data_IF_473545876817
#
_entry.id   IF_473545876817
#
_cell.length_a   1.000
_cell.length_b   1.000
_cell.length_c   1.000
_cell.angle_alpha   90.00
_cell.angle_beta   90.00
_cell.angle_gamma   90.00
#
_symmetry.space_group_name_H-M   'P 1'
#
loop_
_entity.id
_entity.type
_entity.pdbx_description
1 polymer ?
#
# COMPACT_ATOMS: atom_id res chain seq x y z
N UNK A 1 11.45 9.05 0.80
CA UNK A 1 12.20 8.88 2.40
C UNK A 1 12.33 7.20 2.03
N UNK A 2 10.82 6.75 2.22
CA UNK A 2 10.74 5.22 2.34
C UNK A 2 10.47 4.39 1.31
N UNK A 3 10.91 4.69 -0.10
CA UNK A 3 10.62 4.44 -1.12
C UNK A 3 9.16 3.14 -1.84
N UNK A 4 8.20 3.71 -1.57
CA UNK A 4 6.83 3.18 -1.90
C UNK A 4 6.46 3.78 -3.07
N UNK A 5 5.61 2.53 -3.73
CA UNK A 5 5.29 3.02 -4.92
C UNK A 5 4.12 3.70 -5.27
N UNK A 6 3.24 3.05 -4.71
CA UNK A 6 1.54 3.86 -4.53
C UNK A 6 0.93 3.46 -2.53
N UNK A 7 1.21 4.72 -2.22
CA UNK A 7 1.08 4.11 -0.86
C UNK A 7 -0.15 4.59 -0.46
N UNK A 8 -1.23 3.72 0.57
CA UNK A 8 -1.78 4.06 1.11
C UNK A 8 -1.95 4.40 2.34
N UNK A 9 -2.55 5.29 3.42
CA UNK A 9 -1.96 5.91 4.15
C UNK A 9 -3.26 6.70 5.27
N UNK A 10 -3.24 5.90 6.38
CA UNK A 10 -4.17 6.21 7.45
C UNK A 10 -3.66 6.67 8.98
N UNK A 11 -4.37 7.03 10.16
CA UNK A 11 -3.99 7.26 11.55
C UNK A 11 -4.23 5.70 11.96
N UNK A 12 -3.52 5.77 12.78
CA UNK A 12 -3.80 4.20 13.41
C UNK A 12 -4.59 4.58 14.74
N UNK A 13 -5.82 4.90 14.74
CA UNK A 13 -6.51 5.31 15.88
C UNK A 13 -8.13 4.39 15.75
N UNK A 14 -8.17 2.81 14.75
CA UNK A 14 -8.52 2.51 15.03
C UNK A 14 -10.30 3.06 14.49
N UNK A 15 -10.24 4.07 13.49
CA UNK A 15 -11.50 4.73 12.98
C UNK A 15 -11.29 4.67 11.49
N UNK A 16 -9.93 4.38 10.60
CA UNK A 16 -10.06 4.23 9.28
C UNK A 16 -9.66 5.77 9.05
N UNK A 17 -9.48 6.53 9.17
CA UNK A 17 -9.25 7.84 8.77
C UNK A 17 -7.73 7.83 8.05
N UNK A 18 -8.32 7.64 6.62
CA UNK A 18 -7.41 8.12 5.31
C UNK A 18 -6.80 9.52 4.94
N UNK A 19 -5.59 9.14 4.86
CA UNK A 19 -4.95 10.51 4.70
C UNK A 19 -4.61 10.65 3.22
N UNK A 20 -3.89 9.41 2.41
CA UNK A 20 -3.63 9.52 1.47
C UNK A 20 -3.61 8.39 0.62
N UNK A 21 -4.53 8.25 -0.19
CA UNK A 21 -5.22 7.07 -1.22
C UNK A 21 -3.86 6.96 -2.40
N UNK A 22 -3.70 5.29 -2.99
CA UNK A 22 -2.98 5.41 -3.85
C UNK A 22 -4.01 4.93 -5.08
N UNK A 23 -5.44 5.69 -5.24
CA UNK A 23 -6.37 5.74 -5.75
C UNK A 23 -6.95 7.51 -6.33
N UNK A 24 -6.76 7.60 -7.37
CA UNK A 24 -6.54 8.67 -7.98
C UNK A 24 -7.88 9.95 -8.05
N UNK A 25 -8.27 11.03 -7.14
CA UNK A 25 -8.89 11.64 -7.18
C UNK A 25 -9.71 10.93 -5.54
N UNK A 26 -9.19 10.15 -4.69
CA UNK A 26 -10.03 10.23 -3.28
C UNK A 26 -9.31 11.10 -2.56
N UNK A 27 -7.87 11.54 -1.86
CA UNK A 27 -7.48 12.15 -1.33
C UNK A 27 -7.11 13.54 -1.53
N UNK A 28 -7.16 14.05 -2.93
CA UNK A 28 -6.88 15.18 -3.72
C UNK A 28 -6.87 16.49 -2.98
N UNK A 29 -8.37 16.43 -2.49
CA UNK A 29 -8.42 17.34 -1.52
C UNK A 29 -8.15 18.05 -0.02
N UNK A 30 -6.97 16.66 0.24
CA UNK A 30 -6.06 16.75 1.66
C UNK A 30 -4.69 17.44 1.13
N UNK A 31 -4.11 17.43 -0.18
CA UNK A 31 -2.94 17.74 -0.51
C UNK A 31 -2.46 18.78 0.29
N UNK A 32 -3.52 20.07 0.44
CA UNK A 32 -2.76 21.25 0.71
C UNK A 32 -3.31 21.58 2.27
N UNK A 33 -3.68 20.70 2.74
CA UNK A 33 -4.20 20.65 4.87
C UNK A 33 -2.87 20.37 5.24
N UNK A 34 -2.82 21.10 6.39
CA UNK A 34 -1.62 20.24 7.44
C UNK A 34 -2.15 19.51 8.30
N UNK A 35 -1.04 18.42 8.55
CA UNK A 35 -1.52 17.66 8.94
C UNK A 35 -2.39 17.62 10.79
N UNK A 36 -2.02 18.70 11.56
CA UNK A 36 -2.94 19.17 12.10
C UNK A 36 -3.99 19.22 12.31
N UNK A 37 -4.60 19.54 10.94
CA UNK A 37 -6.18 19.55 10.49
C UNK A 37 -6.78 18.11 10.49
N UNK A 38 -5.86 16.85 10.47
CA UNK A 38 -6.55 15.33 11.26
C UNK A 38 -6.03 15.12 12.25
N UNK A 39 -5.83 16.45 13.59
CA UNK A 39 -5.59 16.21 14.66
C UNK A 39 -4.42 15.13 14.70
N UNK A 40 -3.23 15.02 13.66
CA UNK A 40 -2.05 14.77 13.74
C UNK A 40 -1.33 15.16 14.68
N UNK A 41 -0.28 15.12 15.89
CA UNK A 41 0.15 15.27 16.59
C UNK A 41 1.62 14.61 17.36
N UNK A 42 2.18 15.56 18.02
CA UNK A 42 3.02 14.10 19.08
C UNK A 42 2.51 12.71 19.30
N UNK A 43 3.28 11.89 18.93
CA UNK A 43 3.00 10.54 19.52
C UNK A 43 2.05 10.21 18.82
N UNK A 44 1.32 10.39 17.57
CA UNK A 44 0.07 9.80 16.27
C UNK A 44 0.98 8.55 15.82
N UNK A 45 0.68 7.74 15.71
CA UNK A 45 0.83 6.99 14.67
C UNK A 45 0.49 6.85 12.94
N UNK A 46 0.44 6.20 12.42
CA UNK A 46 0.43 6.68 10.96
C UNK A 46 1.06 4.95 10.61
N UNK A 47 -0.08 4.42 9.64
CA UNK A 47 0.31 3.46 8.92
C UNK A 47 0.15 3.25 7.68
N UNK A 48 1.24 3.00 6.73
CA UNK A 48 1.62 3.54 5.40
C UNK A 48 1.55 1.81 4.74
N UNK A 49 0.82 1.12 3.85
CA UNK A 49 0.57 0.14 3.02
C UNK A 49 1.13 0.70 2.00
N UNK A 50 1.99 -0.72 0.71
CA UNK A 50 2.12 -0.10 -0.47
C UNK A 50 1.75 -1.51 -0.52
N UNK A 51 0.43 -1.91 -1.32
CA UNK A 51 -0.40 -3.10 -1.87
C UNK A 51 0.87 -3.79 -2.80
N UNK A 52 1.09 -2.91 -3.40
CA UNK A 52 1.70 -3.41 -4.64
C UNK A 52 3.54 -4.33 -4.43
N UNK A 53 4.25 -3.79 -3.18
CA UNK A 53 5.16 -3.75 -2.80
C UNK A 53 5.50 -5.35 -1.62
N UNK A 54 3.47 -5.47 -1.30
CA UNK A 54 3.32 -5.89 0.13
C UNK A 54 4.12 -5.45 1.30
N UNK A 55 3.85 -4.34 1.38
CA UNK A 55 4.69 -3.80 2.41
C UNK A 55 4.07 -2.64 3.52
N UNK A 56 4.05 -3.04 4.93
CA UNK A 56 3.96 -2.13 5.58
C UNK A 56 4.54 -1.46 6.21
N UNK A 57 5.10 -0.23 6.73
CA UNK A 57 5.37 0.78 7.35
C UNK A 57 4.69 1.75 8.77
N UNK A 58 5.12 1.34 10.03
CA UNK A 58 3.75 2.18 10.82
C UNK A 58 5.13 3.12 11.19
N UNK A 59 4.62 4.50 11.16
CA UNK A 59 5.21 5.81 11.23
C UNK A 59 4.80 6.33 12.64
N UNK A 60 5.77 6.67 13.30
CA UNK A 60 5.32 7.34 14.62
C UNK A 60 5.93 9.17 14.54
N UNK A 61 5.11 9.49 14.60
CA UNK A 61 4.89 11.40 14.41
C UNK A 61 6.12 11.85 16.17
N UNK A 62 6.99 12.36 15.91
CA UNK A 62 7.56 13.08 16.63
C UNK A 62 7.34 14.20 16.27
N UNK A 63 6.66 15.54 16.61
CA UNK A 63 6.24 17.07 16.76
C UNK A 63 7.63 18.21 17.38
N UNK A 64 8.00 18.81 16.74
CA UNK A 64 9.17 19.47 16.67
C UNK A 64 9.16 20.81 16.06
N UNK A 65 9.70 21.50 16.70
CA UNK A 65 9.11 23.26 16.14
C UNK A 65 10.89 23.70 16.05
N UNK A 66 11.64 22.87 16.55
CA UNK A 66 13.14 23.11 16.69
C UNK A 66 13.80 22.45 15.87
N UNK A 67 13.65 22.52 14.05
CA UNK A 67 14.05 21.60 13.09
C UNK A 67 15.28 22.99 12.75
N UNK A 68 16.23 22.75 12.34
CA UNK A 68 17.02 23.81 11.13
C UNK A 68 16.42 24.31 10.06
N UNK A 69 16.95 25.11 9.73
CA UNK A 69 15.86 26.06 8.59
C UNK A 69 15.94 25.46 7.07
N UNK A 70 15.03 25.27 6.60
CA UNK A 70 14.62 24.19 5.33
C UNK A 70 14.54 22.68 5.62
N UNK A 71 14.57 22.46 6.88
CA UNK A 71 14.93 21.29 7.30
C UNK A 71 12.89 20.69 7.23
N UNK A 72 12.29 20.14 6.78
CA UNK A 72 10.77 20.13 7.40
C UNK A 72 10.27 18.73 8.14
N UNK A 73 11.30 17.62 8.19
CA UNK A 73 11.30 16.36 8.62
C UNK A 73 12.49 15.46 8.65
N UNK A 74 12.73 14.63 9.84
CA UNK A 74 13.93 13.93 10.09
C UNK A 74 13.41 11.96 10.50
N UNK A 75 14.44 11.40 9.96
CA UNK A 75 13.80 9.72 10.60
C UNK A 75 14.76 9.35 11.55
N UNK A 76 14.29 9.36 12.58
CA UNK A 76 14.91 9.13 13.84
C UNK A 76 15.67 7.14 13.99
N UNK A 77 16.73 7.34 14.18
CA UNK A 77 17.15 5.71 13.95
C UNK A 77 17.28 5.76 12.11
N UNK A 78 17.78 4.22 12.39
CA UNK A 78 17.96 3.60 10.91
C UNK A 78 16.30 3.62 10.04
N UNK A 79 16.69 4.08 8.88
CA UNK A 79 15.38 3.64 7.79
C UNK A 79 15.39 2.67 7.66
N UNK A 80 14.08 2.05 7.71
CA UNK A 80 14.13 0.77 7.14
C UNK A 80 14.66 0.14 5.54
N UNK A 81 15.24 -0.88 4.98
CA UNK A 81 15.86 -1.23 3.77
C UNK A 81 14.94 -1.44 2.93
N UNK A 82 15.12 -0.58 1.96
CA UNK A 82 14.55 -0.60 0.71
C UNK A 82 13.83 -1.76 0.29
N UNK A 83 12.40 -2.04 0.82
CA UNK A 83 12.15 -2.71 -0.19
C UNK A 83 11.63 -2.55 -2.13
N UNK A 84 12.43 -4.09 -2.63
CA UNK A 84 12.08 -3.98 -4.17
C UNK A 84 10.84 -4.08 -4.33
N UNK A 85 10.36 -4.08 -5.51
CA UNK A 85 9.39 -4.50 -5.90
C UNK A 85 8.81 -6.15 -5.71
N UNK A 86 7.76 -6.85 -5.78
CA UNK A 86 7.52 -8.14 -5.62
C UNK A 86 7.85 -8.54 -6.89
N UNK A 87 8.93 -9.68 -7.07
CA UNK A 87 8.67 -10.39 -8.40
C UNK A 87 7.43 -11.31 -8.69
N UNK A 88 7.14 -10.98 -10.03
CA UNK A 88 5.70 -11.13 -10.67
C UNK A 88 5.48 -12.48 -10.14
N UNK A 89 4.26 -12.80 -9.56
CA UNK A 89 3.95 -14.77 -9.15
C UNK A 89 4.27 -15.09 -10.46
N UNK A 90 4.48 -16.90 -10.29
CA UNK A 90 4.27 -17.21 -11.60
C UNK A 90 2.77 -17.50 -11.84
N UNK A 91 2.86 -17.34 -13.20
CA UNK A 91 1.28 -17.54 -14.20
C UNK A 91 1.56 -18.99 -13.82
N UNK A 92 0.15 -19.44 -13.22
CA UNK A 92 -0.07 -21.06 -13.63
C UNK A 92 0.04 -21.63 -14.98
N UNK A 93 0.84 -22.42 -15.33
CA UNK A 93 1.12 -22.83 -16.48
C UNK A 93 -0.37 -23.47 -16.78
N UNK A 94 -1.31 -23.17 -17.94
CA UNK A 94 -2.38 -23.47 -18.82
C UNK A 94 -1.75 -25.06 -18.38
N UNK A 95 -2.14 -26.34 -18.33
CA UNK A 95 -2.05 -27.66 -18.45
C UNK A 95 -3.10 -27.57 -19.11
N UNK A 96 -3.28 -27.68 -20.78
CA UNK A 96 -4.47 -27.78 -21.47
C UNK A 96 -4.38 -29.05 -21.61
N UNK A 97 -5.06 -30.36 -21.19
CA UNK A 97 -5.23 -31.60 -21.06
C UNK A 97 -5.86 -31.97 -22.32
N UNK A 98 -5.39 -32.08 -23.54
CA UNK A 98 -5.79 -32.56 -24.79
C UNK A 98 -6.09 -33.80 -24.39
N UNK A 99 -7.22 -34.37 -24.25
CA UNK A 99 -7.86 -35.94 -24.29
C UNK A 99 -8.26 -35.77 -26.11
N UNK A 100 -8.02 -36.15 -26.93
CA UNK A 100 -8.44 -36.42 -28.55
C UNK A 100 -8.52 -37.78 -28.45
N UNK A 101 -10.00 -38.20 -27.49
CA UNK A 101 -10.06 -39.92 -27.60
C UNK A 101 -11.46 -39.72 -28.46
N UNK A 102 -11.39 -39.64 -29.79
CA UNK A 102 -12.55 -40.34 -30.94
C UNK A 102 -13.29 -41.50 -30.53
N UNK A 103 -14.83 -41.76 -29.62
CA UNK A 103 -15.36 -42.37 -29.58
C UNK A 103 -16.54 -41.85 -29.74
N UNK A 104 -17.97 -42.75 -31.01
CA UNK A 104 -18.84 -42.63 -31.45
C UNK A 104 -20.14 -42.17 -30.84
N UNK A 105 -20.95 -41.04 -31.12
CA UNK A 105 -22.16 -41.26 -30.32
C UNK A 105 -23.28 -42.65 -30.37
N UNK A 106 -23.41 -43.44 -29.32
CA UNK A 106 -24.71 -43.98 -29.36
C UNK A 106 -25.83 -43.37 -28.89
N UNK A 107 -26.53 -43.38 -29.68
CA UNK A 107 -28.40 -42.43 -29.43
C UNK A 107 -29.30 -44.31 -28.91
N UNK A 108 -29.74 -43.06 -28.11
CA UNK A 108 -30.74 -43.98 -27.27
C UNK A 108 -32.37 -43.89 -27.75
N UNK A 109 -33.06 -44.42 -28.08
CA UNK A 109 -34.05 -43.53 -28.57
C UNK A 109 -35.05 -44.08 -27.67
N UNK A 110 -36.34 -43.42 -27.33
CA UNK A 110 -37.28 -43.86 -26.59
C UNK A 110 -38.40 -43.75 -27.75
#
# INVERSE_FOLDING_TARGET
>A
KFAMVAPDVQIDDGKGTILISSEEGETEANNHRKLSDFAIRNGTRLQADDFLQDYTLLINVLHSEDLEKDVEFEVVGDAPERVGPKPPEPTPRNISNGSDDGAQPSTSTG
#
